data_IF_486588037784
#
_entry.id   IF_486588037784
#
_cell.length_a   1.000
_cell.length_b   1.000
_cell.length_c   1.000
_cell.angle_alpha   90.00
_cell.angle_beta   90.00
_cell.angle_gamma   90.00
#
_symmetry.space_group_name_H-M   'P 1'
#
loop_
_entity.id
_entity.type
_entity.pdbx_description
1 polymer ?
#
# COMPACT_ATOMS: atom_id res chain seq x y z
N UNK A 1 14.38 -13.23 10.78
CA UNK A 1 13.66 -12.24 9.99
C UNK A 1 13.23 -10.40 10.28
N UNK A 2 14.13 -10.31 11.90
CA UNK A 2 14.25 -8.50 12.09
C UNK A 2 15.07 -7.59 10.97
N UNK A 3 16.09 -8.06 10.63
CA UNK A 3 16.81 -7.00 9.42
C UNK A 3 15.82 -6.31 8.38
N UNK A 4 15.04 -7.37 7.47
CA UNK A 4 13.92 -7.24 6.96
C UNK A 4 13.29 -6.28 7.34
N UNK A 5 12.63 -6.59 8.30
CA UNK A 5 11.84 -5.55 9.30
C UNK A 5 12.33 -4.00 9.45
N UNK A 6 13.46 -3.94 9.89
CA UNK A 6 13.95 -2.77 9.97
C UNK A 6 14.69 -1.57 8.97
N UNK A 7 14.98 -2.59 7.46
CA UNK A 7 14.72 -2.11 6.31
C UNK A 7 13.64 -1.61 5.67
N UNK A 8 12.44 -2.14 6.35
CA UNK A 8 11.20 -1.15 5.52
C UNK A 8 10.84 -0.01 6.51
N UNK A 9 10.87 -0.39 8.05
CA UNK A 9 10.46 0.77 9.08
C UNK A 9 11.11 0.34 10.58
N UNK A 10 11.57 1.41 10.77
CA UNK A 10 12.33 1.31 12.54
C UNK A 10 11.10 1.04 13.31
N UNK A 11 10.02 1.65 13.41
CA UNK A 11 9.08 0.71 14.36
C UNK A 11 8.59 -0.55 13.56
N UNK A 12 8.82 -1.28 12.58
CA UNK A 12 8.71 -2.72 12.41
C UNK A 12 8.78 -3.49 13.99
N UNK A 13 10.22 -3.23 14.73
CA UNK A 13 11.00 -3.66 15.86
C UNK A 13 9.62 -3.45 17.22
N UNK A 14 9.58 -4.35 18.21
CA UNK A 14 8.79 -4.48 19.22
C UNK A 14 9.75 -3.48 19.95
N UNK A 15 9.07 -2.55 20.97
CA UNK A 15 9.58 -1.68 21.71
C UNK A 15 9.90 -0.24 21.22
N UNK A 16 10.22 -0.22 19.79
CA UNK A 16 10.77 0.80 19.22
C UNK A 16 9.50 2.03 18.74
N UNK A 17 8.25 1.85 19.04
CA UNK A 17 7.17 2.58 18.64
C UNK A 17 7.32 3.67 19.90
N UNK A 18 7.64 5.12 19.66
CA UNK A 18 7.80 6.20 20.59
C UNK A 18 5.97 6.65 20.94
N UNK A 19 6.33 6.68 22.57
CA UNK A 19 5.22 6.89 22.87
C UNK A 19 4.97 8.32 23.33
N UNK A 20 3.84 9.15 22.11
CA UNK A 20 4.18 10.41 21.60
C UNK A 20 2.49 10.58 21.60
N UNK A 21 2.16 11.98 22.35
CA UNK A 21 0.80 12.34 22.70
C UNK A 21 0.25 13.00 21.41
N UNK A 22 1.40 13.76 20.70
CA UNK A 22 1.13 15.00 20.13
C UNK A 22 1.07 14.01 18.69
N UNK A 23 -0.88 13.78 17.99
CA UNK A 23 0.15 13.22 16.49
C UNK A 23 0.31 14.07 15.51
N UNK A 24 0.58 15.33 16.03
CA UNK A 24 1.74 15.73 14.56
C UNK A 24 3.37 15.82 14.90
N UNK A 25 3.56 15.48 15.77
CA UNK A 25 5.07 15.16 16.50
C UNK A 25 5.02 13.62 16.10
N UNK A 26 4.13 12.85 16.22
CA UNK A 26 4.08 11.25 15.82
C UNK A 26 4.29 11.00 14.40
N UNK A 27 3.41 11.64 13.21
CA UNK A 27 3.61 11.83 11.95
C UNK A 27 4.96 12.07 12.08
N UNK A 28 5.52 13.24 12.09
CA UNK A 28 7.27 13.72 11.40
C UNK A 28 8.02 12.62 12.11
N UNK A 29 7.93 11.88 13.23
CA UNK A 29 9.01 10.86 13.76
C UNK A 29 8.76 9.89 12.84
N UNK A 30 7.40 9.20 12.78
CA UNK A 30 6.90 8.29 11.42
C UNK A 30 7.70 8.23 10.67
N UNK A 31 7.70 10.12 9.58
CA UNK A 31 8.11 9.80 8.74
C UNK A 31 9.81 10.38 8.28
N UNK A 32 10.35 10.49 9.11
CA UNK A 32 11.60 11.08 9.76
C UNK A 32 12.31 9.59 10.08
N UNK A 33 11.71 8.49 10.27
CA UNK A 33 12.54 7.75 10.77
C UNK A 33 13.00 6.09 9.55
N UNK A 34 12.13 6.85 8.29
CA UNK A 34 12.08 5.60 7.83
C UNK A 34 12.44 6.54 6.02
N UNK A 35 13.65 6.54 5.48
CA UNK A 35 14.29 7.06 4.01
C UNK A 35 12.73 6.46 3.33
N UNK A 36 12.27 5.24 3.03
CA UNK A 36 11.62 5.09 2.12
C UNK A 36 10.43 5.47 2.60
N UNK A 37 9.80 5.44 3.37
CA UNK A 37 8.49 6.43 3.69
C UNK A 37 8.22 7.83 3.55
N UNK A 38 9.52 8.51 3.35
CA UNK A 38 9.70 9.63 2.97
C UNK A 38 9.88 9.87 1.82
N UNK A 39 10.07 9.16 1.15
CA UNK A 39 10.38 8.59 -0.24
C UNK A 39 9.05 8.85 -1.03
N UNK A 40 8.29 7.64 -0.46
CA UNK A 40 7.12 7.61 -1.04
C UNK A 40 6.06 8.54 -0.34
N UNK A 41 6.06 9.23 0.43
CA UNK A 41 5.06 10.45 0.76
C UNK A 41 5.03 11.42 -0.07
N UNK A 42 6.46 11.95 -0.65
CA UNK A 42 7.09 13.08 -1.91
C UNK A 42 6.15 12.13 -3.01
N UNK A 43 6.53 10.92 -3.65
CA UNK A 43 5.78 10.36 -4.54
C UNK A 43 3.95 10.42 -4.68
N UNK A 44 3.37 9.83 -3.20
CA UNK A 44 2.02 9.95 -3.36
C UNK A 44 1.24 10.89 -3.38
N UNK A 45 1.79 12.44 -2.72
CA UNK A 45 1.11 13.44 -3.12
C UNK A 45 1.36 13.94 -4.22
N UNK A 46 2.48 14.03 -4.77
CA UNK A 46 2.22 13.85 -6.60
C UNK A 46 1.30 13.63 -7.12
N UNK A 47 1.03 11.85 -6.64
CA UNK A 47 0.14 10.90 -7.76
C UNK A 47 -1.45 11.57 -7.09
N UNK A 48 -1.71 11.98 -6.21
CA UNK A 48 -2.53 12.68 -5.78
C UNK A 48 -3.26 13.73 -6.37
N UNK A 49 -2.14 14.82 -6.53
CA UNK A 49 -2.41 16.30 -7.41
C UNK A 49 -3.02 15.76 -8.63
N UNK A 50 -2.37 14.46 -9.40
CA UNK A 50 -2.39 13.85 -10.59
C UNK A 50 -3.61 13.44 -10.79
N UNK A 51 -4.47 12.92 -9.26
CA UNK A 51 -5.76 12.30 -9.34
C UNK A 51 -5.55 10.61 -9.65
N UNK A 52 -4.25 9.99 -9.77
CA UNK A 52 -4.05 9.08 -9.92
C UNK A 52 -4.49 7.81 -8.58
N UNK A 53 -4.59 6.64 -8.76
CA UNK A 53 -5.21 6.17 -7.83
C UNK A 53 -3.83 4.64 -7.50
N UNK A 54 -3.90 4.60 -6.31
CA UNK A 54 -2.48 3.61 -6.12
C UNK A 54 -2.84 2.12 -5.00
N UNK A 55 -1.88 1.71 -5.44
CA UNK A 55 -2.06 -0.14 -4.83
C UNK A 55 -0.81 0.00 -4.25
N UNK A 56 -0.84 -0.38 -2.66
CA UNK A 56 0.34 -0.32 -2.25
C UNK A 56 0.71 -1.89 -1.72
N UNK A 57 1.47 -3.32 -2.37
CA UNK A 57 1.75 -3.77 -1.83
C UNK A 57 3.13 -4.37 -1.02
N UNK A 58 2.59 -4.70 0.15
CA UNK A 58 3.30 -5.19 1.30
C UNK A 58 3.30 -6.85 2.03
N UNK A 59 4.53 -7.24 1.96
CA UNK A 59 4.47 -8.57 2.91
C UNK A 59 4.36 -8.71 4.10
N UNK A 60 4.11 -7.51 4.83
CA UNK A 60 4.61 -7.54 6.13
C UNK A 60 3.09 -6.89 6.96
N UNK A 61 2.36 -7.44 7.58
CA UNK A 61 1.05 -7.21 8.11
C UNK A 61 1.23 -5.62 9.08
N UNK A 62 1.92 -5.67 10.22
CA UNK A 62 2.52 -4.78 10.78
C UNK A 62 2.92 -3.34 9.60
N UNK A 63 3.38 -3.63 8.23
CA UNK A 63 3.78 -2.55 7.72
C UNK A 63 2.54 -1.49 7.14
N UNK A 64 1.22 -2.72 7.03
CA UNK A 64 0.29 -2.44 6.44
C UNK A 64 -0.58 -1.22 8.00
N UNK A 65 -0.88 -1.36 8.70
CA UNK A 65 -1.07 -0.84 10.23
C UNK A 65 -0.68 0.46 10.27
N UNK A 66 1.71 0.26 9.88
CA UNK A 66 2.26 1.40 10.01
C UNK A 66 1.80 3.00 8.68
N UNK A 67 0.54 2.00 7.35
CA UNK A 67 0.65 2.83 5.99
C UNK A 67 -0.81 3.20 6.40
N UNK A 68 -1.32 2.63 6.74
CA UNK A 68 -3.17 2.94 7.69
C UNK A 68 -3.00 4.61 8.53
N UNK A 69 -2.21 4.27 9.67
CA UNK A 69 -1.78 5.75 10.44
C UNK A 69 -0.92 7.07 9.39
N UNK A 70 -0.29 6.45 8.40
CA UNK A 70 -0.01 7.75 7.71
C UNK A 70 -0.84 8.04 6.60
N UNK A 71 -1.86 7.33 5.93
CA UNK A 71 -3.01 7.54 5.10
C UNK A 71 -3.73 8.40 6.16
N UNK A 72 -4.04 8.05 7.32
CA UNK A 72 -4.94 8.81 8.63
C UNK A 72 -4.46 10.04 8.45
N UNK A 73 -3.07 10.28 8.73
CA UNK A 73 -2.27 11.15 9.04
C UNK A 73 -2.56 12.46 7.89
N UNK A 74 -2.66 12.28 6.60
CA UNK A 74 -2.65 13.05 5.39
C UNK A 74 -4.05 13.08 5.10
N UNK A 75 -4.86 12.20 6.10
CA UNK A 75 -6.75 12.45 5.83
C UNK A 75 -6.83 11.98 4.47
N UNK A 76 -6.49 10.85 3.95
CA UNK A 76 -6.82 9.97 2.72
C UNK A 76 -7.13 9.23 2.82
N UNK A 77 -8.43 8.69 1.98
CA UNK A 77 -9.59 7.36 2.06
C UNK A 77 -8.73 6.90 1.25
N UNK A 78 -8.60 5.06 1.87
CA UNK A 78 -8.03 4.28 1.38
C UNK A 78 -8.80 2.67 1.89
N UNK A 79 -8.57 1.87 1.37
CA UNK A 79 -9.01 0.68 1.58
C UNK A 79 -7.96 -0.11 1.81
N UNK A 80 -8.24 -1.01 2.70
CA UNK A 80 -6.96 -2.60 3.34
C UNK A 80 -7.78 -3.78 2.71
N UNK A 81 -6.77 -5.15 2.29
CA UNK A 81 -7.20 -6.20 2.16
C UNK A 81 -5.80 -6.86 2.74
N UNK A 82 -5.87 -7.37 3.91
CA UNK A 82 -5.43 -8.63 4.35
C UNK A 82 -6.02 -10.01 4.02
N UNK A 83 -4.79 -11.15 4.22
CA UNK A 83 -5.50 -12.23 4.18
C UNK A 83 -6.71 -12.91 5.44
N UNK A 84 -6.67 -11.88 6.40
CA UNK A 84 -7.81 -12.34 7.43
C UNK A 84 -9.20 -12.08 7.25
N UNK A 85 -8.98 -11.10 5.67
CA UNK A 85 -11.12 -10.72 5.29
C UNK A 85 -11.41 -11.72 4.33
N UNK A 86 -12.82 -11.88 4.87
CA UNK A 86 -13.25 -12.92 4.46
C UNK A 86 -13.82 -12.78 3.33
N UNK A 87 -14.25 -13.32 2.00
CA UNK A 87 -14.60 -13.40 0.49
C UNK A 87 -15.83 -12.39 0.30
N UNK A 88 -16.73 -12.29 0.94
CA UNK A 88 -17.67 -11.58 0.75
C UNK A 88 -17.28 -9.74 1.31
N UNK A 89 -16.63 -9.56 2.61
CA UNK A 89 -16.36 -7.81 2.70
C UNK A 89 -15.11 -7.77 1.36
N UNK A 90 -14.60 -8.62 1.15
CA UNK A 90 -13.08 -8.30 0.12
C UNK A 90 -13.98 -7.83 -0.89
N UNK A 91 -15.16 -8.22 -1.43
CA UNK A 91 -15.83 -7.91 -2.99
C UNK A 91 -16.39 -6.59 -2.38
N UNK A 92 -17.04 -6.42 -1.27
CA UNK A 92 -17.10 -5.10 -1.26
C UNK A 92 -16.22 -3.96 -1.03
N UNK A 93 -14.86 -4.07 -0.70
CA UNK A 93 -13.78 -3.31 -0.48
C UNK A 93 -13.67 -3.16 -1.90
N UNK A 94 -13.64 -4.20 -2.79
CA UNK A 94 -13.27 -3.84 -4.32
C UNK A 94 -14.28 -3.22 -5.01
N UNK A 95 -15.36 -3.16 -4.84
CA UNK A 95 -16.70 -2.64 -5.37
C UNK A 95 -16.54 -1.20 -5.10
N UNK A 96 -16.53 -1.13 -3.68
CA UNK A 96 -16.00 0.07 -3.58
C UNK A 96 -15.22 1.29 -3.67
N UNK A 97 -13.70 0.33 -4.24
CA UNK A 97 -12.47 1.01 -4.72
C UNK A 97 -12.43 1.20 -6.55
N UNK A 98 -13.88 -0.04 -7.15
CA UNK A 98 -14.34 0.36 -8.45
C UNK A 98 -14.86 1.15 -8.56
N UNK A 99 -15.76 1.76 -7.78
CA UNK A 99 -17.01 2.46 -8.21
C UNK A 99 -16.24 3.84 -8.82
N UNK A 100 -17.55 4.17 -10.17
CA UNK A 100 -16.92 5.49 -10.89
C UNK A 100 -16.31 6.88 -10.02
N UNK A 101 -16.90 7.10 -9.30
CA UNK A 101 -16.91 8.28 -8.04
C UNK A 101 -16.26 7.91 -6.93
N UNK A 102 -15.68 7.01 -7.15
CA UNK A 102 -14.79 6.55 -5.79
C UNK A 102 -13.71 7.61 -4.74
N UNK A 103 -14.06 7.80 -3.87
CA UNK A 103 -12.74 8.79 -3.06
C UNK A 103 -12.16 8.06 -2.70
N UNK A 104 -11.49 6.75 -2.48
CA UNK A 104 -10.42 6.01 -2.44
C UNK A 104 -9.28 6.43 -2.92
N UNK A 105 -8.23 6.76 -2.98
CA UNK A 105 -7.23 7.47 -3.40
C UNK A 105 -6.40 6.17 -3.50
N UNK A 106 -6.01 5.37 -2.70
CA UNK A 106 -5.54 3.96 -1.96
C UNK A 106 -6.06 2.95 -1.94
N UNK A 107 -5.28 2.04 -2.15
CA UNK A 107 -5.73 0.60 -1.70
C UNK A 107 -4.18 -0.31 -1.04
N UNK A 108 -4.40 -0.65 0.06
CA UNK A 108 -3.12 -0.87 0.91
C UNK A 108 -3.27 -2.85 0.50
N UNK A 109 -2.43 -3.26 0.23
CA UNK A 109 -2.80 -5.02 -0.22
C UNK A 109 -2.03 -6.13 0.64
N UNK A 110 -2.07 -6.89 1.19
CA UNK A 110 -0.63 -7.79 1.55
C UNK A 110 -0.40 -8.87 0.55
N UNK A 111 0.29 -9.06 0.11
CA UNK A 111 0.92 -9.98 -1.20
C UNK A 111 0.75 -10.92 -0.97
N UNK A 112 0.22 -11.53 0.27
CA UNK A 112 -1.04 -12.90 -0.03
C UNK A 112 -1.98 -13.01 -0.54
N UNK A 113 -2.85 -11.42 0.51
CA UNK A 113 -3.97 -10.98 -0.33
C UNK A 113 -3.69 -11.04 -1.78
N UNK A 114 -2.78 -10.20 -2.67
CA UNK A 114 -2.78 -10.19 -4.00
C UNK A 114 -2.66 -11.30 -5.29
N UNK A 115 -2.21 -12.57 -4.27
CA UNK A 115 -2.58 -13.55 -5.52
C UNK A 115 -3.66 -14.31 -5.33
N UNK A 116 -4.75 -14.23 -5.14
CA UNK A 116 -5.80 -14.31 -5.01
C UNK A 116 -6.65 -13.70 -6.32
N UNK A 117 -6.49 -13.25 -7.10
CA UNK A 117 -7.04 -13.40 -8.10
C UNK A 117 -7.97 -12.08 -8.13
N UNK A 118 -7.81 -10.87 -7.28
CA UNK A 118 -8.58 -9.25 -7.23
C UNK A 118 -8.54 -8.36 -8.82
N UNK A 119 -9.43 -8.01 -8.82
CA UNK A 119 -9.84 -7.34 -10.09
C UNK A 119 -9.60 -5.86 -9.76
N UNK A 120 -8.49 -5.09 -9.56
CA UNK A 120 -8.37 -3.56 -9.24
C UNK A 120 -8.04 -2.57 -11.11
N UNK A 121 -8.87 -2.91 -11.69
CA UNK A 121 -8.83 -2.50 -13.00
C UNK A 121 -8.92 -0.58 -12.73
N UNK A 122 -9.64 -0.25 -12.17
CA UNK A 122 -9.21 1.20 -11.51
C UNK A 122 -7.78 2.16 -11.42
N UNK A 123 -7.54 1.01 -10.75
CA UNK A 123 -6.10 1.94 -10.51
C UNK A 123 -4.93 1.97 -11.51
N UNK A 124 -4.34 2.74 -11.47
CA UNK A 124 -3.14 3.25 -12.29
C UNK A 124 -2.09 3.02 -11.92
N UNK A 125 -1.63 3.39 -10.78
CA UNK A 125 -0.30 3.30 -10.27
C UNK A 125 -0.07 2.23 -9.32
N UNK A 126 1.03 1.24 -9.34
CA UNK A 126 1.85 -0.31 -8.31
C UNK A 126 2.71 0.39 -7.67
N UNK A 127 2.96 0.34 -6.33
CA UNK A 127 4.25 0.77 -5.51
C UNK A 127 4.28 -0.64 -4.66
N UNK A 128 5.28 -1.42 -4.60
CA UNK A 128 5.88 -2.47 -3.97
C UNK A 128 6.75 -1.91 -3.24
N UNK A 129 6.16 -1.87 -1.73
CA UNK A 129 6.94 -1.30 -0.65
C UNK A 129 8.12 -1.99 -0.47
N UNK A 130 7.81 -3.89 -0.17
CA UNK A 130 8.96 -4.24 0.40
C UNK A 130 9.52 -5.08 -0.52
N UNK A 131 9.61 -4.65 -1.81
CA UNK A 131 10.82 -5.12 -2.58
C UNK A 131 11.74 -5.00 -2.21
N UNK A 132 12.63 -5.10 -1.73
CA UNK A 132 14.12 -5.57 -1.48
C UNK A 132 14.81 -5.41 -2.83
N UNK A 133 16.07 -4.49 -3.02
CA UNK A 133 16.36 -4.66 -4.34
C UNK A 133 17.00 -5.68 -4.67
N UNK A 134 16.41 -6.65 -4.80
CA UNK A 134 17.13 -8.03 -5.90
C UNK A 134 16.89 -7.58 -7.33
N UNK A 135 18.31 -6.89 -7.68
CA UNK A 135 17.70 -6.92 -9.07
C UNK A 135 18.39 -8.02 -10.17
N UNK A 136 18.65 -9.38 -9.30
CA UNK A 136 19.82 -10.29 -10.47
C UNK A 136 19.17 -11.75 -10.01
N UNK A 137 17.78 -12.22 -9.00
CA UNK A 137 17.77 -13.74 -9.00
C UNK A 137 16.06 -13.64 -9.09
N UNK A 138 15.53 -14.11 -9.76
CA UNK A 138 13.99 -15.08 -10.34
C UNK A 138 13.18 -14.41 -10.79
N UNK A 139 12.94 -14.99 -12.12
CA UNK A 139 12.05 -14.15 -12.25
C UNK A 139 10.79 -15.17 -12.06
N UNK A 140 10.50 -16.24 -11.26
CA UNK A 140 9.83 -17.59 -11.40
C UNK A 140 9.01 -17.28 -10.08
N UNK A 141 8.70 -16.60 -9.25
CA UNK A 141 8.01 -16.29 -8.00
C UNK A 141 7.35 -14.46 -7.64
N UNK A 142 7.11 -14.92 -8.73
CA UNK A 142 5.80 -13.96 -8.91
C UNK A 142 4.33 -15.14 -8.74
N UNK A 143 3.63 -15.28 -7.84
CA UNK A 143 2.35 -16.46 -8.45
C UNK A 143 1.69 -15.56 -9.05
N UNK A 144 1.55 -15.79 -10.79
CA UNK A 144 0.65 -14.95 -11.19
C UNK A 144 -0.29 -13.93 -10.95
N UNK A 145 0.14 -12.97 -11.28
CA UNK A 145 -0.25 -11.28 -10.60
C UNK A 145 -0.51 -11.06 -12.02
N UNK A 146 -1.70 -11.88 -12.21
CA UNK A 146 -2.64 -11.06 -13.41
C UNK A 146 -3.46 -9.75 -13.18
N UNK A 147 -2.57 -8.52 -12.92
CA UNK A 147 -2.82 -7.72 -13.06
C UNK A 147 -3.31 -7.38 -14.98
N UNK A 148 -4.84 -7.51 -15.19
CA UNK A 148 -5.23 -7.26 -16.00
C UNK A 148 -5.36 -5.45 -16.01
N UNK A 149 -4.51 -4.78 -16.90
CA UNK A 149 -4.57 -3.34 -17.13
C UNK A 149 -5.47 -3.73 -18.26
N UNK A 150 -6.58 -3.30 -18.09
CA UNK A 150 -7.20 -2.98 -19.66
C UNK A 150 -7.06 -1.30 -19.52
N UNK A 151 -6.34 -1.18 -20.10
CA UNK A 151 -6.53 0.52 -20.78
C UNK A 151 -7.45 0.17 -21.53
N UNK A 152 -8.83 1.09 -21.20
CA UNK A 152 -9.48 1.66 -22.38
C UNK A 152 -9.23 1.78 -23.59
N UNK A 153 -8.74 1.37 -24.29
CA UNK A 153 -8.41 1.87 -25.75
C UNK A 153 -10.16 1.45 -26.17
N UNK A 154 -10.72 2.63 -26.16
CA UNK A 154 -12.19 2.65 -26.98
C UNK A 154 -12.44 4.23 -26.75
N UNK A 155 -12.83 5.10 -27.20
CA UNK A 155 -13.16 5.50 -28.50
C UNK A 155 -13.08 7.35 -29.12
N UNK A 156 -12.31 7.65 -30.07
CA UNK A 156 -12.73 8.42 -30.75
C UNK A 156 -11.57 8.77 -32.36
#
# INVERSE_FOLDING_TARGET
>A
MELRKLCCHAYMLEGVEPDIDDPKEAFKQLLESSGKLHLLDKMMVKLKEQGHRVLIYTQFQHMLDLLEDYCSYKRWQYERIDGKVGGAERQIRIDRFNAKNSSRFCFLLSTRAGGLGINLATADTVVIYDRFLHCLFDRQQLPSMKLNFRRNEEED
#
